data_IF_367731003046
#
_entry.id   IF_367731003046
#
_cell.length_a   1.000
_cell.length_b   1.000
_cell.length_c   1.000
_cell.angle_alpha   90.00
_cell.angle_beta   90.00
_cell.angle_gamma   90.00
#
_symmetry.space_group_name_H-M   'P 1'
#
loop_
_entity.id
_entity.type
_entity.pdbx_description
1 polymer ?
#
# COMPACT_ATOMS: atom_id res chain seq x y z
N UNK A 1 -26.42 -18.21 -9.39
CA UNK A 1 -26.28 -16.82 -9.73
C UNK A 1 -24.55 -16.74 -10.65
N UNK A 2 -24.14 -17.32 -11.38
CA UNK A 2 -22.85 -16.38 -12.50
C UNK A 2 -22.57 -15.49 -12.74
N UNK A 3 -21.25 -14.81 -12.00
CA UNK A 3 -20.76 -13.58 -12.15
C UNK A 3 -20.27 -13.20 -13.39
N UNK A 4 -20.42 -12.21 -13.98
CA UNK A 4 -19.90 -11.75 -15.46
C UNK A 4 -19.56 -10.70 -15.50
N UNK A 5 -19.04 -10.44 -14.21
CA UNK A 5 -18.42 -9.29 -14.09
C UNK A 5 -17.28 -8.93 -12.99
N UNK A 6 -16.80 -7.79 -12.78
CA UNK A 6 -15.61 -7.22 -12.05
C UNK A 6 -15.98 -7.28 -10.48
N UNK A 7 -15.80 -7.64 -9.59
CA UNK A 7 -16.20 -7.35 -8.30
C UNK A 7 -15.87 -5.51 -7.21
N UNK A 8 -16.68 -4.62 -7.76
CA UNK A 8 -16.27 -3.70 -7.14
C UNK A 8 -16.47 -3.11 -5.53
N UNK A 9 -16.99 -4.29 -4.48
CA UNK A 9 -16.71 -4.28 -3.33
C UNK A 9 -16.32 -5.17 -2.67
N UNK A 10 -15.67 -5.00 -1.78
CA UNK A 10 -15.02 -6.17 -0.48
C UNK A 10 -15.87 -6.27 0.60
N UNK A 11 -16.33 -7.77 1.00
CA UNK A 11 -16.91 -7.97 2.17
C UNK A 11 -15.48 -7.80 3.29
N UNK A 12 -15.45 -7.11 4.27
CA UNK A 12 -14.79 -7.35 5.27
C UNK A 12 -14.55 -8.42 6.17
N UNK A 13 -15.12 -9.43 5.96
CA UNK A 13 -15.48 -10.77 6.05
C UNK A 13 -13.99 -11.31 5.47
N UNK A 14 -13.87 -10.94 4.40
CA UNK A 14 -13.27 -12.11 3.15
C UNK A 14 -11.69 -10.96 2.81
N UNK A 15 -11.56 -10.02 3.71
CA UNK A 15 -10.26 -9.30 3.76
C UNK A 15 -9.26 -9.96 3.98
N UNK A 16 -7.99 -9.33 3.04
CA UNK A 16 -7.04 -10.19 3.44
C UNK A 16 -6.32 -10.25 4.78
N UNK A 17 -5.51 -11.62 5.34
CA UNK A 17 -5.02 -11.94 6.58
C UNK A 17 -3.75 -11.06 6.62
N UNK A 18 -2.84 -10.76 5.99
CA UNK A 18 -1.65 -9.42 6.19
C UNK A 18 -2.80 -7.69 6.53
N UNK A 19 -4.35 -7.85 6.67
CA UNK A 19 -4.57 -6.84 7.12
C UNK A 19 -4.92 -6.48 8.86
N UNK A 20 -4.15 -5.48 9.70
CA UNK A 20 -4.41 -5.68 11.12
C UNK A 20 -6.01 -5.09 11.19
N UNK A 21 -7.01 -5.32 11.06
CA UNK A 21 -8.26 -5.32 11.12
C UNK A 21 -9.43 -5.95 11.59
N UNK A 22 -10.52 -5.41 12.50
CA UNK A 22 -11.62 -5.97 12.95
C UNK A 22 -12.30 -6.75 12.13
N UNK A 23 -12.79 -7.54 11.26
CA UNK A 23 -13.35 -8.04 10.50
C UNK A 23 -14.91 -8.22 10.93
N UNK A 24 -14.91 -8.33 12.25
CA UNK A 24 -16.52 -8.80 12.69
C UNK A 24 -17.41 -7.37 12.66
N UNK A 25 -16.72 -5.99 12.98
CA UNK A 25 -17.17 -4.93 13.11
C UNK A 25 -17.99 -4.15 12.18
N UNK A 26 -17.66 -4.62 10.60
CA UNK A 26 -18.46 -3.72 9.66
C UNK A 26 -18.89 -4.79 9.13
N UNK A 27 -20.01 -4.70 8.13
CA UNK A 27 -19.84 -5.73 6.26
C UNK A 27 -19.25 -5.32 5.76
N UNK A 28 -18.31 -4.13 5.65
CA UNK A 28 -17.64 -3.83 3.90
C UNK A 28 -16.50 -3.31 4.49
N UNK A 29 -15.33 -3.58 3.39
CA UNK A 29 -14.03 -3.00 3.93
C UNK A 29 -13.95 -2.29 2.32
N UNK A 30 -12.90 -1.20 2.14
CA UNK A 30 -12.28 -0.44 0.91
C UNK A 30 -11.03 -1.42 0.27
N UNK A 31 -11.78 -1.83 -0.81
CA UNK A 31 -11.33 -2.77 -1.85
C UNK A 31 -10.01 -1.60 -2.24
N UNK A 32 -8.54 -2.34 -2.49
CA UNK A 32 -7.82 -1.63 -3.05
C UNK A 32 -8.23 -1.98 -4.56
N UNK A 33 -7.12 -0.43 -5.47
CA UNK A 33 -7.28 -0.47 -6.31
C UNK A 33 -5.94 -1.06 -7.35
N UNK A 34 -5.89 -1.26 -8.24
CA UNK A 34 -5.34 -2.16 -9.33
C UNK A 34 -3.59 -0.96 -9.15
N UNK A 35 -2.50 -1.17 -8.86
CA UNK A 35 -1.65 -0.55 -8.33
C UNK A 35 -0.44 -1.41 -8.62
N UNK A 36 0.92 -1.15 -7.86
CA UNK A 36 2.12 -1.61 -7.39
C UNK A 36 2.13 -3.11 -7.39
N UNK A 37 1.42 -3.18 -6.21
CA UNK A 37 1.36 -4.43 -5.21
C UNK A 37 -0.27 -5.12 -5.11
N UNK A 38 -0.36 -6.42 -5.63
CA UNK A 38 -1.34 -7.15 -5.56
C UNK A 38 -2.45 -6.59 -4.28
N UNK A 39 -3.71 -6.98 -4.31
CA UNK A 39 -4.40 -6.76 -3.47
C UNK A 39 -4.21 -7.59 -2.27
N UNK A 40 -3.91 -8.76 -2.58
CA UNK A 40 -3.37 -9.79 -1.03
C UNK A 40 -2.26 -9.34 -0.55
N UNK A 41 -1.05 -8.57 -1.18
CA UNK A 41 -0.06 -7.99 -0.38
C UNK A 41 0.20 -6.83 0.27
N UNK A 42 -1.03 -6.36 -0.15
CA UNK A 42 -1.16 -4.61 -0.03
C UNK A 42 -2.09 -4.47 1.05
N UNK A 43 -1.99 -2.90 1.42
CA UNK A 43 -2.46 -2.50 2.49
C UNK A 43 -3.09 -0.93 2.00
N UNK A 44 -4.45 -0.85 1.98
CA UNK A 44 -5.05 0.76 1.86
C UNK A 44 -4.43 1.52 1.94
N UNK A 45 -4.12 2.89 2.20
CA UNK A 45 -3.73 4.10 3.08
C UNK A 45 -4.40 4.37 3.83
N UNK A 46 -6.04 4.54 3.35
CA UNK A 46 -7.05 4.08 4.31
C UNK A 46 -7.13 3.80 5.97
N UNK A 47 -6.19 2.33 5.87
CA UNK A 47 -6.03 2.12 6.81
C UNK A 47 -4.87 2.23 7.67
N UNK A 48 -3.73 2.55 6.54
CA UNK A 48 -2.98 3.05 7.39
C UNK A 48 -2.71 4.12 8.00
N UNK A 49 -3.66 5.38 8.06
CA UNK A 49 -3.80 6.54 8.85
C UNK A 49 -4.67 5.93 10.14
N UNK A 50 -5.86 5.07 9.88
CA UNK A 50 -6.66 5.34 10.23
C UNK A 50 -6.19 4.26 11.72
N UNK A 51 -5.99 2.92 11.16
CA UNK A 51 -6.05 2.12 12.30
C UNK A 51 -4.57 1.54 12.46
N UNK A 52 -3.56 1.90 11.92
CA UNK A 52 -2.09 1.52 12.16
C UNK A 52 -1.49 3.02 12.62
N UNK A 53 -1.73 3.99 12.12
CA UNK A 53 -1.08 5.42 12.57
C UNK A 53 -1.75 6.41 13.54
N UNK A 54 -3.20 6.14 13.72
CA UNK A 54 -4.37 6.89 14.22
C UNK A 54 -4.22 8.03 14.36
N UNK A 55 -3.84 9.05 13.34
CA UNK A 55 -4.14 10.21 12.18
C UNK A 55 -5.71 10.91 12.26
N UNK A 56 -6.62 9.64 11.79
CA UNK A 56 -7.86 9.83 11.48
C UNK A 56 -8.37 8.58 12.09
N UNK A 57 -9.64 9.18 13.03
CA UNK A 57 -10.82 8.15 13.20
C UNK A 57 -11.33 8.01 12.56
N UNK A 58 -12.17 8.36 11.37
CA UNK A 58 -13.49 8.71 10.30
C UNK A 58 -12.46 8.64 9.11
N UNK A 59 -13.04 8.13 8.24
CA UNK A 59 -12.86 7.99 6.72
C UNK A 59 -12.87 8.74 6.06
N UNK A 60 -13.57 10.06 6.81
CA UNK A 60 -13.82 11.59 5.95
C UNK A 60 -12.44 12.25 6.23
N UNK A 61 -12.05 12.21 7.59
CA UNK A 61 -10.57 13.04 8.21
C UNK A 61 -9.47 11.99 7.60
N UNK A 62 -9.48 11.03 7.17
CA UNK A 62 -8.24 10.13 6.48
C UNK A 62 -8.31 10.82 4.60
N UNK A 63 -9.80 10.81 4.12
CA UNK A 63 -9.90 11.46 3.01
C UNK A 63 -9.40 12.79 2.59
N UNK A 64 -9.55 13.53 3.38
CA UNK A 64 -9.41 15.34 3.97
C UNK A 64 -7.55 15.17 4.05
N UNK A 65 -7.10 14.56 5.01
CA UNK A 65 -5.57 14.26 5.38
C UNK A 65 -4.99 14.22 3.81
N UNK A 66 -5.45 12.73 2.94
CA UNK A 66 -5.00 12.78 1.74
C UNK A 66 -5.30 13.79 0.25
N UNK A 67 -6.53 14.21 0.12
CA UNK A 67 -6.68 15.45 -0.67
C UNK A 67 -5.78 16.44 -0.08
N UNK A 68 -5.42 17.07 1.12
CA UNK A 68 -4.59 18.18 0.86
C UNK A 68 -3.23 17.48 1.06
N UNK A 69 -2.76 16.28 0.36
CA UNK A 69 -1.49 16.32 -0.46
C UNK A 69 -0.28 15.74 1.07
N UNK A 70 -0.78 15.36 2.07
CA UNK A 70 0.22 15.39 3.37
C UNK A 70 1.29 13.91 3.30
N UNK A 71 0.49 13.43 2.66
CA UNK A 71 0.95 12.17 2.50
C UNK A 71 1.64 11.72 1.29
N UNK A 72 3.54 11.44 1.54
CA UNK A 72 3.98 10.64 0.27
C UNK A 72 4.43 9.22 0.37
N UNK A 73 4.04 8.25 -0.51
CA UNK A 73 4.29 6.92 -0.65
C UNK A 73 5.25 6.57 -2.01
N UNK A 74 6.86 6.36 -1.31
CA UNK A 74 7.66 6.74 -2.22
C UNK A 74 8.12 7.56 -2.95
N UNK A 75 7.85 8.54 -2.18
CA UNK A 75 8.47 10.29 -2.51
C UNK A 75 6.91 11.13 -3.60
N UNK A 76 6.17 10.39 -3.82
CA UNK A 76 5.27 10.65 -4.67
C UNK A 76 3.42 10.84 -3.53
N UNK A 77 3.16 11.99 -4.10
CA UNK A 77 1.98 12.69 -2.98
C UNK A 77 0.98 11.16 -3.67
N UNK A 78 -0.03 10.66 -2.50
CA UNK A 78 -0.68 9.93 -3.24
C UNK A 78 -2.23 10.45 -2.03
N UNK A 79 -2.92 11.26 -3.41
CA UNK A 79 -4.02 11.61 -2.99
C UNK A 79 -5.69 10.08 -3.01
N UNK A 80 -5.50 9.22 -3.46
CA UNK A 80 -6.64 7.84 -3.30
C UNK A 80 -6.13 7.14 -2.13
N UNK A 81 -7.18 7.11 -0.98
CA UNK A 81 -7.50 6.03 -0.23
C UNK A 81 -7.34 4.74 -0.41
N UNK A 82 -7.49 4.20 -1.65
CA UNK A 82 -8.04 2.75 -1.98
C UNK A 82 -6.11 2.66 -2.31
N UNK A 83 -5.06 3.17 -2.82
CA UNK A 83 -3.83 3.41 -3.02
C UNK A 83 -3.40 2.02 -2.20
N UNK A 84 -2.63 0.82 -2.98
CA UNK A 84 -2.21 -0.19 -2.32
C UNK A 84 -0.86 0.07 -1.82
N UNK A 85 -0.40 -0.14 -0.25
CA UNK A 85 1.12 0.37 -0.13
C UNK A 85 1.46 -1.21 0.13
N UNK A 86 2.52 -1.60 -0.30
CA UNK A 86 2.99 -3.26 0.05
C UNK A 86 4.21 -3.04 0.75
N UNK A 87 4.63 -3.90 0.37
CA UNK A 87 6.51 -4.39 1.57
C UNK A 87 7.46 -3.25 0.81
N UNK A 88 8.45 -3.54 1.60
CA UNK A 88 9.52 -1.96 1.32
C UNK A 88 8.79 -1.07 0.72
N UNK A 89 7.81 -0.37 0.74
CA UNK A 89 7.14 0.80 0.69
C UNK A 89 7.59 1.59 2.12
N UNK A 90 8.02 3.37 1.29
CA UNK A 90 8.33 4.29 2.03
C UNK A 90 7.29 4.91 2.17
N UNK A 91 6.46 5.41 3.78
CA UNK A 91 4.97 5.65 3.82
C UNK A 91 5.72 7.61 4.61
N UNK A 92 5.66 8.36 4.01
CA UNK A 92 6.46 9.45 4.33
C UNK A 92 5.56 10.66 4.89
N UNK A 93 5.26 11.20 6.11
CA UNK A 93 4.25 12.52 6.51
C UNK A 93 4.98 13.49 6.52
N UNK A 94 5.45 14.75 5.76
CA UNK A 94 6.20 15.51 5.76
C UNK A 94 5.98 16.45 6.89
N UNK A 95 4.79 16.76 7.18
CA UNK A 95 3.89 17.15 8.48
C UNK A 95 4.63 17.26 9.45
N UNK A 96 4.84 16.04 10.09
CA UNK A 96 4.90 15.54 11.34
C UNK A 96 7.00 15.07 11.09
N UNK A 97 7.64 15.11 10.18
CA UNK A 97 8.57 14.18 9.80
C UNK A 97 8.81 12.84 10.12
N UNK A 98 7.83 12.50 10.08
CA UNK A 98 7.68 11.00 10.01
C UNK A 98 7.77 9.98 8.95
N UNK A 99 8.72 9.26 8.84
CA UNK A 99 9.35 8.03 7.47
C UNK A 99 8.74 6.59 8.11
N UNK A 100 8.03 6.39 7.67
CA UNK A 100 7.61 4.61 7.55
C UNK A 100 7.55 3.32 6.94
N UNK A 101 8.63 2.60 6.67
CA UNK A 101 8.35 1.30 6.07
C UNK A 101 7.94 0.53 6.58
N UNK A 102 6.89 -0.18 5.52
CA UNK A 102 6.18 -1.30 5.66
C UNK A 102 6.72 -2.90 5.34
N UNK A 103 6.98 -3.03 6.81
CA UNK A 103 7.48 -4.75 6.86
C UNK A 103 6.46 -5.61 7.15
N UNK A 104 6.29 -7.08 6.72
CA UNK A 104 5.31 -8.51 7.33
C UNK A 104 6.06 -8.58 8.55
N UNK A 105 5.56 -8.50 9.64
CA UNK A 105 5.51 -8.98 11.33
C UNK A 105 5.76 -11.20 10.79
N UNK A 106 6.16 -11.64 11.94
CA UNK A 106 5.72 -13.15 12.06
C UNK A 106 4.55 -13.37 12.29
N UNK A 107 4.18 -12.60 12.34
CA UNK A 107 2.08 -13.10 12.15
C UNK A 107 2.10 -13.47 10.87
N UNK A 108 2.81 -12.43 9.71
CA UNK A 108 2.31 -12.35 8.22
C UNK A 108 1.39 -10.99 8.62
N UNK A 109 1.01 -10.50 9.07
CA UNK A 109 0.84 -8.89 9.47
C UNK A 109 1.97 -7.84 8.79
N UNK A 110 1.19 -7.02 7.99
CA UNK A 110 1.65 -5.64 7.56
C UNK A 110 1.88 -5.05 9.29
N UNK A 111 3.24 -4.28 8.98
CA UNK A 111 3.70 -3.42 10.58
C UNK A 111 4.53 -2.15 9.59
N UNK A 112 4.24 -1.02 10.22
CA UNK A 112 5.06 0.08 10.12
C UNK A 112 6.25 0.30 10.54
N UNK A 113 7.38 0.29 10.64
CA UNK A 113 8.41 0.39 11.41
C UNK A 113 8.92 1.92 11.45
N UNK A 114 9.21 2.62 12.15
CA UNK A 114 9.25 3.86 12.18
C UNK A 114 11.30 3.92 11.78
N UNK A 115 11.55 4.33 10.80
CA UNK A 115 13.14 4.35 10.08
C UNK A 115 13.19 6.39 9.75
N UNK A 116 14.83 6.40 9.73
CA UNK A 116 15.10 7.62 9.91
C UNK A 116 15.03 8.27 8.29
N UNK A 117 15.24 9.40 8.53
CA UNK A 117 15.29 10.39 7.12
C UNK A 117 16.13 9.95 5.71
N UNK A 118 17.40 9.44 6.48
CA UNK A 118 18.44 9.14 5.33
C UNK A 118 18.34 7.63 5.00
N UNK A 119 17.22 6.98 6.05
CA UNK A 119 16.91 5.60 5.09
C UNK A 119 15.50 5.58 3.94
N UNK A 120 15.11 6.58 3.77
CA UNK A 120 14.09 7.03 2.91
C UNK A 120 14.62 6.88 1.64
N UNK A 121 15.49 6.89 1.10
CA UNK A 121 15.77 6.93 -0.45
C UNK A 121 16.21 5.64 -0.72
N UNK A 122 16.46 4.75 0.55
CA UNK A 122 16.50 3.05 0.22
C UNK A 122 15.69 2.29 -0.24
N UNK A 123 15.10 1.89 -0.95
CA UNK A 123 14.15 0.66 -0.97
C UNK A 123 14.97 -0.49 -1.67
N UNK A 124 14.91 -2.04 -1.18
CA UNK A 124 15.12 -2.92 -1.43
C UNK A 124 14.54 -3.56 -2.52
N UNK A 125 14.53 -4.06 -3.95
CA UNK A 125 13.76 -4.48 -5.12
C UNK A 125 14.34 -6.06 -5.14
N UNK A 126 13.38 -6.87 -4.92
CA UNK A 126 13.72 -8.43 -6.00
C UNK A 126 13.30 -8.19 -7.06
N UNK A 127 13.91 -8.94 -7.87
CA UNK A 127 13.95 -8.92 -9.63
C UNK A 127 12.91 -10.31 -9.32
N UNK A 128 12.09 -10.09 -10.20
CA UNK A 128 11.07 -11.39 -10.53
C UNK A 128 11.20 -12.23 -11.69
N UNK A 129 11.50 -11.19 -12.68
CA UNK A 129 11.69 -11.37 -14.07
C UNK A 129 12.88 -10.74 -14.72
N UNK A 130 13.28 -11.13 -15.93
CA UNK A 130 13.73 -10.45 -16.90
C UNK A 130 13.29 -10.41 -18.57
N UNK A 131 13.05 -9.68 -19.22
CA UNK A 131 12.59 -9.52 -20.54
C UNK A 131 13.42 -9.21 -21.28
N UNK A 132 13.79 -9.86 -22.54
CA UNK A 132 14.36 -8.85 -23.95
C UNK A 132 13.69 -8.52 -24.84
N UNK A 133 13.76 -6.73 -24.60
CA UNK A 133 12.96 -5.96 -25.55
C UNK A 133 13.22 -5.70 -26.71
N UNK A 134 12.83 -5.67 -27.76
CA UNK A 134 13.20 -5.09 -28.84
C UNK A 134 14.40 -3.82 -28.94
N UNK A 135 15.49 -4.26 -29.87
CA UNK A 135 16.91 -3.68 -30.01
C UNK A 135 18.08 -4.36 -28.55
N UNK A 136 17.36 -5.37 -28.12
CA UNK A 136 18.36 -6.06 -27.09
C UNK A 136 18.62 -5.73 -25.33
N UNK A 137 17.79 -4.85 -25.74
CA UNK A 137 17.61 -4.32 -24.07
C UNK A 137 16.92 -4.90 -23.02
N UNK A 138 17.69 -5.12 -21.87
CA UNK A 138 17.19 -6.27 -20.80
C UNK A 138 16.45 -5.53 -19.83
N UNK A 139 15.25 -5.44 -19.83
CA UNK A 139 14.12 -5.10 -18.86
C UNK A 139 13.96 -6.13 -17.66
N UNK A 140 14.02 -5.27 -16.42
CA UNK A 140 13.97 -6.15 -15.66
C UNK A 140 12.66 -5.69 -14.72
N UNK A 141 12.34 -7.33 -14.15
CA UNK A 141 10.81 -6.87 -14.09
C UNK A 141 10.50 -6.63 -12.22
N UNK A 142 10.66 -6.30 -11.62
CA UNK A 142 10.55 -5.81 -9.95
C UNK A 142 8.95 -6.55 -9.33
N UNK A 143 9.38 -6.71 -8.35
CA UNK A 143 7.96 -7.06 -6.97
C UNK A 143 6.84 -6.22 -7.09
N UNK A 144 7.33 -4.82 -7.05
CA UNK A 144 6.67 -4.02 -6.98
C UNK A 144 6.07 -3.53 -8.03
N UNK A 145 5.89 -3.95 -9.13
CA UNK A 145 5.35 -3.79 -10.75
C UNK A 145 6.31 -2.92 -11.44
N UNK A 146 7.07 -2.65 -11.32
CA UNK A 146 8.11 -1.40 -11.48
C UNK A 146 9.10 -2.21 -12.66
N UNK A 147 9.72 -1.80 -13.39
CA UNK A 147 10.22 -1.99 -14.75
C UNK A 147 11.65 -1.08 -14.37
N UNK A 148 12.64 -1.66 -14.53
CA UNK A 148 14.47 -1.25 -14.98
C UNK A 148 14.52 -1.63 -16.14
N UNK A 149 15.30 -0.76 -16.96
CA UNK A 149 15.58 -1.03 -18.66
C UNK A 149 17.14 -1.25 -18.04
#
# INVERSE_FOLDING_TARGET
>A
MTRIGEKKSLKRSKAPKIWRIHRKNKKWTVKNIPGPHSGEKAVPLLFILRDYLGYAKTRREAKIILNRGLVLVDGRIRKDERFPVGVMDIVEIPKTEECYRVLPNRKGEMYLYKVPKEEKYLKIFSIIGKTLLKNGVVQLNLHDGRNIL
#
